data_IF_574642864495
#
_entry.id   IF_574642864495
#
_cell.length_a   1.000
_cell.length_b   1.000
_cell.length_c   1.000
_cell.angle_alpha   90.00
_cell.angle_beta   90.00
_cell.angle_gamma   90.00
#
_symmetry.space_group_name_H-M   'P 1'
#
loop_
_entity.id
_entity.type
_entity.pdbx_description
1 polymer ?
#
# COMPACT_ATOMS: atom_id res chain seq x y z
N UNK A 1 -2.04 12.63 7.16
CA UNK A 1 -0.72 12.20 8.05
C UNK A 1 -0.79 11.20 9.30
N UNK A 2 -1.92 11.73 9.64
CA UNK A 2 -2.17 11.23 11.14
C UNK A 2 -3.11 9.68 11.28
N UNK A 3 -3.91 10.03 9.80
CA UNK A 3 -4.89 8.55 9.69
C UNK A 3 -3.93 7.42 9.38
N UNK A 4 -3.01 7.42 8.18
CA UNK A 4 -2.46 6.41 8.17
C UNK A 4 -1.57 5.84 8.93
N UNK A 5 -0.69 6.61 9.90
CA UNK A 5 0.11 6.37 11.06
C UNK A 5 -1.04 5.17 12.05
N UNK A 6 -2.12 5.48 12.08
CA UNK A 6 -3.07 4.83 13.08
C UNK A 6 -3.29 3.47 12.34
N UNK A 7 -3.50 3.19 11.35
CA UNK A 7 -3.34 2.00 10.82
C UNK A 7 -2.11 1.01 10.85
N UNK A 8 -1.68 1.81 10.75
CA UNK A 8 -0.33 0.89 10.65
C UNK A 8 0.38 0.54 12.53
N UNK A 9 -0.55 1.14 13.62
CA UNK A 9 -0.83 0.93 14.75
C UNK A 9 -1.50 -0.75 15.26
N UNK A 10 -2.19 -1.32 14.07
CA UNK A 10 -3.16 -2.09 14.51
C UNK A 10 -2.21 -3.73 14.66
N UNK A 11 -1.40 -3.95 13.90
CA UNK A 11 -0.59 -4.77 13.82
C UNK A 11 0.29 -5.01 15.06
N UNK A 12 0.12 -5.48 16.21
CA UNK A 12 1.10 -5.45 17.82
C UNK A 12 1.22 -6.96 18.09
N UNK A 13 2.06 -7.94 17.38
CA UNK A 13 2.57 -8.63 18.29
C UNK A 13 3.74 -9.60 18.37
N UNK A 14 4.11 -9.83 19.70
CA UNK A 14 5.18 -10.55 19.49
C UNK A 14 4.87 -12.00 20.56
N UNK A 15 5.38 -13.02 20.36
CA UNK A 15 5.63 -14.19 20.82
C UNK A 15 6.89 -13.95 22.03
N UNK A 16 6.79 -12.85 22.73
CA UNK A 16 7.68 -12.70 23.56
C UNK A 16 6.95 -14.05 25.02
N UNK A 17 8.07 -14.58 25.07
CA UNK A 17 7.47 -15.66 26.76
C UNK A 17 7.04 -14.93 27.47
N UNK A 18 5.93 -15.56 28.32
CA UNK A 18 5.44 -14.86 29.27
C UNK A 18 7.16 -14.15 30.23
N UNK A 19 7.22 -13.23 30.42
CA UNK A 19 8.40 -13.23 31.51
C UNK A 19 6.76 -12.55 32.60
N UNK A 20 5.95 -12.77 32.51
CA UNK A 20 5.12 -12.11 33.24
C UNK A 20 4.28 -13.13 34.07
N UNK A 21 4.85 -14.32 34.08
CA UNK A 21 4.23 -15.67 34.67
C UNK A 21 3.33 -15.63 36.04
N UNK A 22 3.74 -14.86 36.90
CA UNK A 22 2.97 -14.46 38.13
C UNK A 22 2.37 -13.46 38.08
N UNK A 23 1.76 -13.12 36.50
CA UNK A 23 0.38 -11.57 37.09
C UNK A 23 -0.82 -12.40 36.79
N UNK A 24 -2.03 -12.13 36.84
CA UNK A 24 -3.38 -12.23 36.38
C UNK A 24 -3.92 -11.89 34.81
N UNK A 25 -2.54 -11.80 34.12
CA UNK A 25 -3.03 -11.48 32.76
C UNK A 25 -1.55 -11.56 31.69
N UNK A 26 -1.96 -12.02 30.54
CA UNK A 26 -0.75 -12.00 29.85
C UNK A 26 -0.34 -11.25 29.34
N UNK A 27 0.74 -11.25 27.86
CA UNK A 27 1.57 -10.47 27.39
C UNK A 27 0.20 -9.66 26.30
N UNK A 28 -0.21 -10.81 25.51
CA UNK A 28 -2.04 -9.93 24.54
C UNK A 28 -2.60 -9.17 25.75
N UNK A 29 -3.21 -9.62 26.39
CA UNK A 29 -4.02 -8.88 27.84
C UNK A 29 -3.58 -7.37 27.58
N UNK A 30 -2.41 -7.66 27.62
CA UNK A 30 -1.15 -5.74 27.66
C UNK A 30 -1.59 -5.38 26.32
N UNK A 31 -0.95 -5.96 25.08
CA UNK A 31 -0.72 -5.65 24.08
C UNK A 31 -2.16 -5.05 23.50
N UNK A 32 -3.32 -5.79 23.80
CA UNK A 32 -4.61 -5.20 23.61
C UNK A 32 -5.23 -4.21 24.48
N UNK A 33 -4.81 -3.69 25.58
CA UNK A 33 -5.35 -2.90 26.71
C UNK A 33 -3.92 -1.67 25.90
N UNK A 34 -3.23 -1.69 25.42
CA UNK A 34 -2.22 -0.68 24.88
C UNK A 34 -3.11 -0.23 23.79
N UNK A 35 -3.43 -0.96 22.46
CA UNK A 35 -3.85 -1.32 21.72
C UNK A 35 -5.39 -0.06 21.72
N UNK A 36 -6.21 -0.40 22.98
CA UNK A 36 -7.41 -0.07 23.01
C UNK A 36 -7.13 1.60 23.52
N UNK A 37 -6.15 1.75 24.35
CA UNK A 37 -5.54 3.26 24.84
C UNK A 37 -5.13 3.71 23.84
N UNK A 38 -4.62 3.66 22.50
CA UNK A 38 -4.39 4.17 21.57
C UNK A 38 -5.64 4.69 20.38
N UNK A 39 -6.84 3.39 20.85
CA UNK A 39 -7.55 3.72 19.83
C UNK A 39 -7.73 2.62 18.51
N UNK A 40 -6.35 2.01 18.39
CA UNK A 40 -6.68 1.31 17.54
C UNK A 40 -7.72 -0.17 17.44
N UNK A 41 -8.25 -0.38 18.79
CA UNK A 41 -9.59 -0.94 18.69
C UNK A 41 -10.80 -0.63 18.10
N UNK A 42 -10.74 0.80 17.46
CA UNK A 42 -11.75 0.96 16.99
C UNK A 42 -11.67 0.89 15.43
N UNK A 43 -10.83 -0.02 15.21
CA UNK A 43 -10.72 -0.34 13.39
C UNK A 43 -10.34 -1.43 13.51
N UNK A 44 -9.69 -1.98 14.71
CA UNK A 44 -9.46 -3.73 14.72
C UNK A 44 -8.29 -3.87 14.80
N UNK A 45 -8.03 -5.13 15.43
CA UNK A 45 -6.69 -5.44 16.05
C UNK A 45 -6.53 -6.98 15.62
N UNK A 46 -5.61 -7.24 14.58
CA UNK A 46 -5.43 -8.33 14.22
C UNK A 46 -4.07 -8.97 15.06
N UNK A 47 -4.16 -10.40 15.74
CA UNK A 47 -2.88 -10.98 16.04
C UNK A 47 -2.03 -11.65 15.05
N UNK A 48 -0.63 -11.08 15.19
CA UNK A 48 -0.04 -11.53 14.24
C UNK A 48 1.39 -11.85 14.65
N UNK A 49 2.21 -12.10 13.84
CA UNK A 49 4.03 -12.48 13.85
C UNK A 49 4.70 -11.52 12.92
N UNK A 50 5.44 -11.13 13.61
CA UNK A 50 6.79 -10.34 13.43
C UNK A 50 7.19 -10.38 11.83
N UNK A 51 7.10 -11.60 11.76
CA UNK A 51 7.43 -11.92 10.27
C UNK A 51 6.08 -11.78 9.12
N UNK A 52 5.12 -12.33 9.79
CA UNK A 52 3.75 -12.77 9.04
C UNK A 52 3.31 -10.78 9.03
N UNK A 53 3.11 -9.95 9.61
CA UNK A 53 3.77 -8.85 9.69
C UNK A 53 4.05 -7.47 8.71
N UNK A 54 5.83 -8.08 8.64
CA UNK A 54 6.72 -7.45 8.39
C UNK A 54 6.48 -7.73 6.66
N UNK A 55 6.54 -8.92 6.28
CA UNK A 55 6.73 -9.65 5.09
C UNK A 55 5.51 -8.96 4.01
N UNK A 56 3.90 -8.69 4.64
CA UNK A 56 2.67 -8.90 4.42
C UNK A 56 2.66 -7.22 4.05
N UNK A 57 3.63 -6.37 5.23
CA UNK A 57 3.45 -4.87 5.04
C UNK A 57 4.52 -4.68 3.49
N UNK A 58 5.60 -4.65 3.71
CA UNK A 58 6.94 -4.70 2.74
C UNK A 58 5.79 -5.24 1.16
N UNK A 59 5.09 -6.76 0.95
CA UNK A 59 4.72 -6.56 -0.11
C UNK A 59 3.57 -5.76 -0.29
N UNK A 60 2.72 -5.54 0.78
CA UNK A 60 1.35 -4.62 -0.07
C UNK A 60 1.94 -3.04 -0.08
N UNK A 61 2.95 -2.64 0.46
CA UNK A 61 3.75 -1.44 -0.18
C UNK A 61 4.20 -1.34 -1.53
N UNK A 62 4.76 -2.72 -1.56
CA UNK A 62 5.84 -2.48 -3.00
C UNK A 62 4.78 -2.87 -4.69
N UNK A 63 4.06 -3.78 -3.85
CA UNK A 63 3.48 -4.73 -5.23
C UNK A 63 1.84 -3.96 -5.48
N UNK A 64 1.30 -3.36 -4.59
CA UNK A 64 -0.20 -2.69 -4.36
C UNK A 64 -0.55 -1.69 -4.19
N UNK A 65 -0.08 -0.47 -2.82
CA UNK A 65 -0.48 0.29 -2.44
C UNK A 65 0.46 1.78 -2.79
N UNK A 66 2.10 1.19 -3.00
CA UNK A 66 2.94 2.53 -3.21
C UNK A 66 3.30 2.11 -4.73
N UNK A 67 4.17 1.16 -4.88
CA UNK A 67 4.34 0.44 -5.73
C UNK A 67 3.33 0.08 -7.27
N UNK A 68 2.29 -0.88 -7.19
CA UNK A 68 1.77 -1.06 -7.89
C UNK A 68 0.66 0.41 -8.15
N UNK A 69 -0.05 0.94 -7.49
CA UNK A 69 -1.07 2.20 -7.63
C UNK A 69 -0.38 2.56 -8.13
N UNK A 70 0.67 3.40 -7.59
CA UNK A 70 1.21 4.66 -8.47
C UNK A 70 1.68 4.50 -10.13
N UNK A 71 2.92 3.14 -10.22
CA UNK A 71 2.86 2.81 -11.62
C UNK A 71 1.81 2.45 -12.12
N UNK A 72 0.47 2.23 -11.98
CA UNK A 72 -0.74 2.26 -13.05
C UNK A 72 -1.29 3.42 -13.59
N UNK A 73 -1.47 4.10 -12.27
CA UNK A 73 -2.24 5.86 -12.37
C UNK A 73 -1.11 6.51 -13.45
N UNK A 74 0.60 6.18 -13.24
CA UNK A 74 1.13 6.42 -14.66
C UNK A 74 0.95 6.45 -15.73
N UNK A 75 0.81 5.26 -15.50
CA UNK A 75 0.56 4.80 -17.02
C UNK A 75 -1.15 4.64 -17.97
N UNK A 76 -0.97 4.96 -16.87
CA UNK A 76 -2.89 5.37 -17.48
C UNK A 76 -2.57 7.01 -17.57
N UNK A 77 -2.19 8.18 -17.36
CA UNK A 77 -2.01 9.06 -17.24
C UNK A 77 -0.98 9.58 -18.76
N UNK A 78 0.02 8.37 -18.78
CA UNK A 78 0.81 8.58 -20.14
C UNK A 78 0.54 8.38 -21.03
N UNK A 79 -0.69 7.18 -20.76
CA UNK A 79 -1.33 6.54 -22.39
C UNK A 79 -2.49 7.27 -22.60
N UNK A 80 -3.13 7.94 -21.93
CA UNK A 80 -4.22 9.41 -22.34
C UNK A 80 -3.36 10.22 -23.01
N UNK A 81 -2.24 11.13 -22.19
CA UNK A 81 -1.12 12.11 -22.68
C UNK A 81 -0.96 11.50 -24.01
N UNK A 82 -0.08 10.74 -24.72
CA UNK A 82 0.04 10.32 -26.25
C UNK A 82 -0.98 9.82 -26.64
N UNK A 83 -2.22 9.59 -26.50
CA UNK A 83 -3.53 9.73 -27.21
C UNK A 83 -3.86 10.39 -27.58
N UNK A 84 -3.47 12.08 -27.21
CA UNK A 84 -3.74 13.27 -27.44
C UNK A 84 -4.68 13.90 -26.79
N UNK A 85 -5.13 13.17 -25.42
CA UNK A 85 -6.22 13.71 -24.55
C UNK A 85 -5.24 14.94 -23.48
N UNK A 86 -5.58 16.08 -23.03
CA UNK A 86 -5.13 17.00 -22.50
C UNK A 86 -4.66 16.64 -20.92
N UNK A 87 -3.76 17.23 -20.58
CA UNK A 87 -2.64 16.03 -18.94
C UNK A 87 -3.72 16.73 -18.16
N UNK A 88 -4.78 18.03 -18.68
CA UNK A 88 -5.63 17.92 -16.84
C UNK A 88 -7.01 16.77 -16.69
N UNK A 89 -7.03 16.70 -18.22
CA UNK A 89 -8.09 15.55 -17.77
C UNK A 89 -7.48 14.17 -17.60
N UNK A 90 -6.83 13.84 -18.69
CA UNK A 90 -5.58 12.57 -17.83
C UNK A 90 -5.22 12.42 -16.10
N UNK A 91 -4.95 13.65 -15.94
CA UNK A 91 -4.85 13.61 -14.28
C UNK A 91 -6.51 13.36 -13.43
N UNK A 92 -6.81 14.10 -14.17
CA UNK A 92 -8.45 14.02 -13.33
C UNK A 92 -8.98 12.43 -13.03
N UNK A 93 -8.98 11.79 -14.56
CA UNK A 93 -9.66 10.34 -14.75
C UNK A 93 -8.50 9.09 -14.10
N UNK A 94 -6.97 9.71 -14.23
CA UNK A 94 -6.45 8.29 -13.48
C UNK A 94 -5.88 8.85 -12.38
N UNK A 95 -5.91 9.84 -11.62
CA UNK A 95 -5.37 10.10 -10.45
C UNK A 95 -6.28 10.42 -9.38
N UNK A 96 -7.19 11.99 -9.90
CA UNK A 96 -8.10 12.32 -8.87
C UNK A 96 -9.22 11.53 -8.13
N UNK A 97 -9.72 10.56 -9.55
CA UNK A 97 -10.73 9.96 -9.25
C UNK A 97 -10.53 8.75 -8.67
N UNK A 98 -9.36 8.29 -8.78
CA UNK A 98 -8.83 6.92 -7.92
C UNK A 98 -9.40 7.08 -6.58
N UNK A 99 -9.51 8.06 -5.90
CA UNK A 99 -10.17 8.37 -4.32
C UNK A 99 -11.40 8.28 -4.13
N UNK A 100 -12.14 8.51 -5.23
CA UNK A 100 -13.72 7.84 -5.29
C UNK A 100 -14.10 6.29 -4.88
N UNK A 101 -13.02 5.86 -6.10
CA UNK A 101 -12.86 3.90 -6.58
C UNK A 101 -12.49 3.71 -4.87
N UNK A 102 -11.47 3.99 -4.24
CA UNK A 102 -11.02 3.60 -3.13
C UNK A 102 -11.44 3.69 -1.95
N UNK A 103 -12.31 5.10 -1.30
CA UNK A 103 -13.49 4.99 -0.55
C UNK A 103 -14.87 4.26 -0.86
N UNK A 104 -15.00 3.53 -1.98
CA UNK A 104 -16.12 2.64 -2.07
C UNK A 104 -15.87 1.19 -1.74
N UNK A 105 -14.29 0.80 -2.32
CA UNK A 105 -13.73 -0.22 -1.70
C UNK A 105 -13.79 -0.34 0.06
N UNK A 106 -13.25 0.75 0.05
CA UNK A 106 -12.97 0.99 1.68
C UNK A 106 -14.01 0.40 2.60
N UNK A 107 -15.23 1.17 1.84
CA UNK A 107 -16.51 1.56 2.69
C UNK A 107 -17.18 -0.43 2.73
N UNK A 108 -17.26 -0.99 1.75
CA UNK A 108 -17.88 -1.96 1.64
C UNK A 108 -17.55 -2.90 0.66
N UNK A 109 -15.68 -2.70 0.03
CA UNK A 109 -15.25 -3.91 -0.25
C UNK A 109 -15.49 -3.58 -1.89
N UNK A 110 -15.15 -4.89 -3.14
CA UNK A 110 -14.97 -4.61 -4.20
C UNK A 110 -16.91 -4.42 -4.61
N UNK A 111 -17.01 -5.64 -4.13
CA UNK A 111 -18.85 -5.92 -4.56
C UNK A 111 -19.45 -4.38 -4.34
N UNK A 112 -19.36 -3.80 -3.28
CA UNK A 112 -20.09 -2.09 -2.83
C UNK A 112 -19.59 -0.96 -4.04
N UNK A 113 -18.15 -1.52 -4.85
CA UNK A 113 -17.79 -0.65 -5.80
C UNK A 113 -18.45 -0.70 -6.92
N UNK A 114 -18.68 -2.34 -7.18
CA UNK A 114 -19.40 -2.50 -8.49
C UNK A 114 -20.63 -1.85 -8.21
N UNK A 115 -21.57 -1.88 -7.41
CA UNK A 115 -22.73 -1.32 -6.98
C UNK A 115 -23.08 -0.15 -7.33
N UNK A 116 -21.79 0.58 -6.74
CA UNK A 116 -22.15 2.13 -6.64
C UNK A 116 -21.70 2.37 -8.21
N UNK A 117 -21.04 1.92 -9.07
CA UNK A 117 -20.54 2.34 -10.21
C UNK A 117 -21.41 2.12 -11.69
N UNK A 118 -21.21 2.91 -12.88
CA UNK A 118 -21.82 2.71 -13.66
C UNK A 118 -21.67 1.64 -14.46
N UNK A 119 -23.18 0.78 -15.01
CA UNK A 119 -22.88 -0.25 -15.62
C UNK A 119 -22.14 -0.56 -16.87
N UNK A 120 -21.26 0.84 -17.52
CA UNK A 120 -20.30 0.99 -18.56
C UNK A 120 -18.65 0.60 -17.89
N UNK A 121 -18.70 1.33 -16.72
CA UNK A 121 -17.46 1.12 -15.86
C UNK A 121 -17.60 -0.55 -15.62
N UNK A 122 -18.60 -1.03 -14.56
CA UNK A 122 -18.60 -2.47 -14.22
C UNK A 122 -18.30 -3.63 -15.52
N UNK A 123 -18.88 -3.45 -16.91
CA UNK A 123 -18.56 -4.18 -17.91
C UNK A 123 -17.15 -3.71 -18.19
N UNK A 124 -16.40 -2.72 -18.33
CA UNK A 124 -14.93 -2.70 -18.71
C UNK A 124 -14.06 -2.82 -17.56
N UNK A 125 -14.59 -2.76 -16.46
CA UNK A 125 -13.60 -3.26 -15.45
C UNK A 125 -13.27 -4.88 -15.92
N UNK A 126 -14.36 -5.72 -15.84
CA UNK A 126 -14.26 -7.36 -16.46
C UNK A 126 -13.71 -7.31 -17.36
N UNK A 127 -13.77 -6.74 -18.64
CA UNK A 127 -13.18 -7.46 -19.63
C UNK A 127 -11.52 -6.50 -19.77
N UNK A 128 -11.46 -5.16 -18.95
CA UNK A 128 -9.89 -4.67 -19.38
C UNK A 128 -9.09 -4.67 -18.12
N UNK A 129 -9.77 -5.21 -17.24
CA UNK A 129 -9.15 -5.25 -16.15
C UNK A 129 -8.19 -7.14 -16.37
N UNK A 130 -8.25 -7.93 -16.59
CA UNK A 130 -7.25 -8.39 -17.02
C UNK A 130 -6.77 -8.74 -18.18
N UNK A 131 -6.86 -7.55 -18.57
CA UNK A 131 -5.71 -7.37 -19.56
C UNK A 131 -4.60 -6.96 -19.19
N UNK A 132 -5.03 -5.94 -18.35
CA UNK A 132 -4.25 -4.74 -17.30
C UNK A 132 -2.77 -5.23 -16.50
N UNK A 133 -3.82 -6.47 -15.44
CA UNK A 133 -3.52 -7.35 -14.22
C UNK A 133 -3.49 -8.62 -15.10
N UNK A 134 -2.81 -8.97 -16.03
CA UNK A 134 -2.07 -10.13 -16.78
C UNK A 134 -1.44 -11.17 -15.27
N UNK A 135 -1.23 -12.57 -16.17
CA UNK A 135 -0.71 -13.79 -15.39
C UNK A 135 0.84 -13.55 -15.24
N UNK A 136 1.39 -12.52 -15.88
CA UNK A 136 2.69 -11.84 -16.01
C UNK A 136 2.85 -11.12 -14.76
N UNK A 137 1.90 -10.15 -14.64
CA UNK A 137 1.64 -9.26 -13.37
C UNK A 137 2.04 -10.04 -12.16
N UNK A 138 0.95 -11.48 -12.12
CA UNK A 138 1.34 -12.43 -11.02
C UNK A 138 2.26 -12.78 -10.85
N UNK A 139 3.15 -13.12 -11.93
CA UNK A 139 4.61 -13.53 -11.65
C UNK A 139 5.44 -13.21 -10.92
N UNK A 140 5.47 -11.39 -11.74
CA UNK A 140 5.76 -10.44 -10.77
C UNK A 140 6.28 -10.20 -9.40
N UNK A 141 4.71 -10.18 -9.00
CA UNK A 141 4.18 -10.07 -7.45
C UNK A 141 4.95 -11.42 -6.88
N UNK A 142 4.98 -12.51 -7.26
CA UNK A 142 5.23 -13.69 -6.55
C UNK A 142 7.12 -13.48 -6.21
N UNK A 143 7.67 -12.91 -7.62
CA UNK A 143 9.18 -12.53 -7.21
C UNK A 143 9.25 -11.36 -6.49
N UNK A 144 8.53 -10.54 -6.26
CA UNK A 144 8.55 -9.39 -4.98
C UNK A 144 8.31 -10.05 -3.89
N UNK A 145 7.74 -11.01 -3.48
CA UNK A 145 7.56 -11.62 -2.46
C UNK A 145 8.34 -12.62 -1.95
N UNK A 146 9.06 -13.41 -2.80
CA UNK A 146 10.22 -13.96 -2.55
C UNK A 146 11.33 -12.98 -2.25
N UNK A 147 11.81 -12.26 -3.29
CA UNK A 147 12.68 -10.86 -2.72
C UNK A 147 12.78 -10.47 -1.07
N UNK A 148 11.32 -10.21 -0.98
CA UNK A 148 11.09 -10.14 0.54
C UNK A 148 11.73 -11.16 1.66
N UNK A 149 10.94 -12.85 1.31
CA UNK A 149 10.91 -13.50 2.21
C UNK A 149 12.26 -14.17 2.20
N UNK A 150 13.39 -13.53 1.57
CA UNK A 150 15.06 -14.19 1.05
C UNK A 150 15.98 -13.37 1.74
N UNK A 151 14.91 -12.08 2.45
CA UNK A 151 16.08 -11.32 3.09
C UNK A 151 16.59 -10.52 2.42
N UNK A 152 16.53 -10.76 0.60
CA UNK A 152 17.03 -9.63 -0.62
C UNK A 152 16.86 -8.07 -0.55
N UNK A 153 15.55 -7.79 -0.52
CA UNK A 153 15.27 -6.82 -0.48
C UNK A 153 15.73 -5.73 0.68
N UNK A 154 15.62 -6.17 2.07
CA UNK A 154 16.19 -5.65 3.13
C UNK A 154 17.83 -5.30 2.84
N UNK A 155 18.51 -6.25 2.20
CA UNK A 155 19.95 -5.55 1.76
C UNK A 155 20.35 -4.66 0.85
N UNK A 156 19.38 -5.15 -0.03
CA UNK A 156 19.25 -3.66 -1.11
C UNK A 156 18.89 -2.68 -0.85
N UNK A 157 17.69 -2.16 0.01
CA UNK A 157 17.50 -1.32 0.82
C UNK A 157 18.67 -0.90 1.66
N UNK A 158 19.51 -1.53 2.89
CA UNK A 158 20.10 -1.27 3.49
C UNK A 158 21.55 -0.81 2.77
N UNK A 159 22.19 -1.16 1.76
CA UNK A 159 22.91 -0.80 0.45
C UNK A 159 22.74 0.63 0.03
N UNK A 160 21.45 0.43 -0.22
CA UNK A 160 21.26 1.96 -0.93
C UNK A 160 21.13 3.03 0.18
N UNK A 161 20.90 2.87 1.24
CA UNK A 161 20.68 3.60 2.70
C UNK A 161 22.51 3.92 2.82
N UNK A 162 23.42 3.22 2.93
CA UNK A 162 24.51 3.09 2.63
C UNK A 162 25.56 4.26 1.85
N UNK A 163 24.66 4.59 1.02
CA UNK A 163 25.60 5.22 -0.37
C UNK A 163 25.49 6.31 -0.14
N UNK A 164 24.30 6.89 0.41
CA UNK A 164 23.66 8.36 1.07
C UNK A 164 24.88 8.55 2.02
N UNK A 165 25.48 9.85 2.43
CA UNK A 165 26.08 10.35 3.48
C UNK A 165 25.73 11.00 4.32
N UNK A 166 24.62 11.55 4.50
CA UNK A 166 23.85 11.90 5.54
C UNK A 166 22.29 10.91 6.35
N UNK A 167 22.01 9.75 5.90
CA UNK A 167 20.94 8.97 6.21
C UNK A 167 19.78 9.49 5.20
N UNK A 168 19.90 10.31 4.83
CA UNK A 168 18.17 10.46 4.40
C UNK A 168 18.03 9.63 3.07
N UNK A 169 18.70 8.40 2.62
CA UNK A 169 18.04 7.25 2.01
C UNK A 169 19.21 7.21 0.71
N UNK A 170 19.48 6.61 -0.10
CA UNK A 170 20.41 6.12 -1.15
C UNK A 170 19.27 6.76 -2.34
N UNK A 171 20.26 6.76 -3.46
CA UNK A 171 20.11 7.30 -4.72
C UNK A 171 18.48 7.00 -4.87
N UNK A 172 18.14 5.52 -4.87
CA UNK A 172 16.70 5.00 -5.47
C UNK A 172 15.98 5.77 -4.42
N UNK A 173 15.84 5.99 -3.33
CA UNK A 173 15.01 6.79 -2.13
C UNK A 173 14.79 8.08 -2.33
N UNK A 174 15.78 8.65 -2.99
CA UNK A 174 15.78 10.15 -3.61
C UNK A 174 15.72 10.66 -4.80
N UNK A 175 14.95 9.67 -5.67
CA UNK A 175 14.26 9.84 -7.00
C UNK A 175 13.27 10.80 -6.81
N UNK A 176 12.41 10.76 -5.76
CA UNK A 176 11.32 11.58 -5.78
C UNK A 176 11.09 12.88 -6.08
N UNK A 177 12.44 13.41 -5.99
CA UNK A 177 12.32 15.06 -6.20
C UNK A 177 12.46 15.41 -7.69
N UNK A 178 12.26 14.38 -8.24
CA UNK A 178 12.60 14.14 -9.99
C UNK A 178 11.16 13.65 -10.72
N UNK A 179 10.27 12.78 -9.96
CA UNK A 179 8.84 12.90 -10.37
C UNK A 179 7.73 13.88 -10.23
N UNK A 180 7.81 14.81 -11.06
CA UNK A 180 6.78 15.73 -11.24
C UNK A 180 5.80 15.06 -12.12
N UNK A 181 4.60 14.79 -11.69
CA UNK A 181 3.19 14.84 -12.22
C UNK A 181 2.77 16.34 -12.06
N UNK A 182 2.27 16.84 -13.02
CA UNK A 182 2.27 18.41 -12.87
C UNK A 182 0.81 17.94 -12.24
N UNK A 183 1.22 18.29 -10.75
CA UNK A 183 0.42 18.93 -9.47
C UNK A 183 0.03 20.12 -9.08
N UNK A 184 0.70 21.58 -10.27
CA UNK A 184 0.24 22.71 -10.38
C UNK A 184 -0.66 22.94 -11.45
N UNK A 185 -1.16 22.10 -11.74
CA UNK A 185 -2.77 22.38 -12.50
C UNK A 185 -4.25 22.19 -11.55
N UNK A 186 -3.95 22.18 -10.86
CA UNK A 186 -4.88 21.89 -9.41
C UNK A 186 -5.25 23.67 -8.95
N UNK A 187 -5.80 24.84 -9.00
CA UNK A 187 -6.30 25.70 -7.80
C UNK A 187 -7.19 25.59 -8.26
#
# INVERSE_FOLDING_TARGET
HHDARRQRQMCIRDRYKDAISDKPYTAKDVALSYAKANGGTRAGVLETSFKEETETDLFGEQAVLCGGMTALIKAGYETLVEGGYSPEMAYFECLHETKLIVDLIHEGGIANMHYSISNTAEYGDYVSGPKVITEDTKIAMKGILENIQSGNFANQFLDDCRQSNDGSGGPVTVSYTHLTLPTSVIV
#
